data_IF_564833178131
#
_entry.id   IF_564833178131
#
_cell.length_a   1.000
_cell.length_b   1.000
_cell.length_c   1.000
_cell.angle_alpha   90.00
_cell.angle_beta   90.00
_cell.angle_gamma   90.00
#
_symmetry.space_group_name_H-M   'P 1'
#
loop_
_entity.id
_entity.type
_entity.pdbx_description
1 polymer ?
#
# COMPACT_ATOMS: atom_id res chain seq x y z
N UNK A 1 -13.63 18.46 15.44
CA UNK A 1 -12.25 17.64 14.22
C UNK A 1 -13.40 17.98 12.89
N UNK A 2 -12.07 18.59 12.00
CA UNK A 2 -12.46 19.27 10.53
C UNK A 2 -11.34 18.09 9.89
N UNK A 3 -12.31 17.97 8.83
CA UNK A 3 -12.18 17.12 7.34
C UNK A 3 -12.15 17.89 6.08
N UNK A 4 -11.08 18.41 5.79
CA UNK A 4 -10.70 19.30 4.77
C UNK A 4 -10.34 18.21 3.61
N UNK A 5 -11.07 17.95 2.09
CA UNK A 5 -10.69 17.47 1.21
C UNK A 5 -9.39 17.88 0.64
N UNK A 6 -7.98 17.72 0.08
CA UNK A 6 -7.24 18.18 -0.55
C UNK A 6 -7.91 18.48 -2.06
N UNK A 7 -7.21 19.45 -3.51
CA UNK A 7 -7.89 19.65 -4.80
C UNK A 7 -6.85 18.39 -5.35
N UNK A 8 -7.46 16.87 -5.01
CA UNK A 8 -7.55 15.89 -6.02
C UNK A 8 -8.55 14.95 -5.99
N UNK A 9 -8.56 13.89 -6.49
CA UNK A 9 -9.54 13.05 -6.80
C UNK A 9 -9.28 12.15 -5.01
N UNK A 10 -8.55 12.17 -4.71
CA UNK A 10 -8.37 11.44 -3.40
C UNK A 10 -7.55 12.02 -2.49
N UNK A 11 -7.99 11.86 -1.03
CA UNK A 11 -7.19 12.40 0.13
C UNK A 11 -8.00 13.70 0.51
N UNK A 12 -7.96 13.75 2.13
CA UNK A 12 -8.11 14.88 3.07
C UNK A 12 -7.19 14.96 4.61
N UNK A 13 -7.33 16.54 4.99
CA UNK A 13 -6.70 16.36 6.00
C UNK A 13 -7.21 16.84 7.13
N UNK A 14 -6.75 16.01 8.00
CA UNK A 14 -7.97 15.82 9.16
C UNK A 14 -7.13 16.50 10.45
N UNK A 15 -7.93 17.50 10.84
CA UNK A 15 -7.36 18.12 11.79
C UNK A 15 -8.31 18.49 12.78
N UNK A 16 -8.00 18.76 14.04
CA UNK A 16 -8.59 18.83 15.83
C UNK A 16 -9.11 17.81 16.18
N UNK A 17 -8.16 16.69 16.38
CA UNK A 17 -8.57 15.61 17.04
C UNK A 17 -7.16 15.04 16.99
N UNK A 18 -6.63 14.05 18.34
CA UNK A 18 -5.84 13.74 18.95
C UNK A 18 -5.90 11.90 18.63
N UNK A 19 -5.04 11.52 18.10
CA UNK A 19 -5.20 10.10 17.25
C UNK A 19 -4.72 9.44 18.90
N UNK A 20 -3.86 9.57 19.81
CA UNK A 20 -4.00 9.21 21.21
C UNK A 20 -4.70 8.93 21.84
N UNK A 21 -6.14 9.73 21.83
CA UNK A 21 -7.07 9.68 22.58
C UNK A 21 -8.06 9.91 21.90
N UNK A 22 -8.15 9.42 20.24
CA UNK A 22 -10.07 8.88 19.95
C UNK A 22 -10.92 8.33 20.02
N UNK A 23 -12.14 9.09 20.77
CA UNK A 23 -13.31 8.42 20.71
C UNK A 23 -14.17 7.94 19.76
N UNK A 24 -15.10 6.92 20.46
CA UNK A 24 -15.62 6.28 19.08
C UNK A 24 -16.63 7.11 18.30
N UNK A 25 -16.58 7.82 18.42
CA UNK A 25 -17.65 9.01 17.35
C UNK A 25 -16.96 9.45 16.66
N UNK A 26 -14.94 9.85 17.04
CA UNK A 26 -14.11 10.80 16.40
C UNK A 26 -13.85 9.42 15.01
N UNK A 27 -13.91 8.42 15.42
CA UNK A 27 -13.17 7.33 14.73
C UNK A 27 -14.52 6.85 13.48
N UNK A 28 -15.38 6.90 13.70
CA UNK A 28 -17.38 6.62 13.10
C UNK A 28 -16.89 7.36 12.46
N UNK A 29 -16.27 8.46 12.18
CA UNK A 29 -16.45 10.13 11.87
C UNK A 29 -14.94 10.04 10.45
N UNK A 30 -13.77 9.17 11.33
CA UNK A 30 -12.69 9.03 10.45
C UNK A 30 -12.68 8.36 9.36
N UNK A 31 -13.61 6.78 9.95
CA UNK A 31 -13.47 5.98 9.02
C UNK A 31 -14.56 5.75 7.94
N UNK A 32 -15.69 7.09 8.12
CA UNK A 32 -16.26 7.43 7.20
C UNK A 32 -15.51 8.33 6.19
N UNK A 33 -14.89 8.95 6.67
CA UNK A 33 -13.92 10.08 5.55
C UNK A 33 -12.94 9.22 4.95
N UNK A 34 -12.53 7.79 5.50
CA UNK A 34 -11.42 7.08 4.57
C UNK A 34 -11.85 6.39 3.96
N UNK A 35 -13.17 6.00 4.13
CA UNK A 35 -13.94 5.27 2.80
C UNK A 35 -14.25 6.53 2.22
N UNK A 36 -14.70 7.51 1.69
CA UNK A 36 -14.67 8.78 1.05
C UNK A 36 -13.22 9.54 0.35
N UNK A 37 -12.67 8.97 0.89
CA UNK A 37 -11.17 10.17 0.52
C UNK A 37 -10.26 8.88 0.40
N UNK A 38 -10.17 7.77 0.71
CA UNK A 38 -9.11 6.83 0.90
C UNK A 38 -7.53 6.87 1.15
N UNK A 39 -7.49 7.98 1.38
CA UNK A 39 -5.98 8.07 2.03
C UNK A 39 -6.39 9.37 2.98
N UNK A 40 -6.26 9.39 4.47
CA UNK A 40 -6.40 10.86 5.46
C UNK A 40 -5.01 11.19 6.15
N UNK A 41 -4.83 12.29 6.13
CA UNK A 41 -3.30 12.63 6.47
C UNK A 41 -3.95 13.59 7.94
N UNK A 42 -3.10 13.53 8.79
CA UNK A 42 -2.77 13.95 10.07
C UNK A 42 -1.98 14.80 10.78
N UNK A 43 -2.15 15.79 10.13
CA UNK A 43 -0.66 16.92 10.61
C UNK A 43 -0.19 16.66 12.50
N UNK A 44 0.63 16.66 12.63
CA UNK A 44 1.66 17.43 14.05
C UNK A 44 1.09 16.16 15.17
N UNK A 45 0.34 14.67 15.08
CA UNK A 45 0.11 14.02 15.98
C UNK A 45 0.78 13.53 16.35
N UNK A 46 2.62 13.28 15.88
CA UNK A 46 3.65 12.85 16.65
C UNK A 46 3.13 11.31 17.41
N UNK A 47 2.16 10.37 16.98
CA UNK A 47 2.32 9.06 17.93
C UNK A 47 2.94 8.49 17.71
N UNK A 48 3.40 7.80 19.13
CA UNK A 48 3.79 6.42 19.96
C UNK A 48 3.30 5.34 19.44
N UNK A 49 3.92 4.10 19.00
CA UNK A 49 4.40 3.12 18.31
C UNK A 49 3.13 2.43 19.12
N UNK A 50 2.42 2.58 20.44
CA UNK A 50 1.36 1.89 20.83
C UNK A 50 0.32 2.56 20.51
N UNK A 51 0.17 3.63 20.56
CA UNK A 51 -0.87 4.70 20.06
C UNK A 51 -1.83 3.95 18.65
N UNK A 52 0.00 3.70 17.99
CA UNK A 52 -0.12 3.27 15.88
C UNK A 52 -1.22 2.24 16.03
N UNK A 53 -0.19 0.86 16.88
CA UNK A 53 -0.37 -0.15 17.15
C UNK A 53 -2.31 0.00 17.44
N UNK A 54 -2.81 0.56 18.31
CA UNK A 54 -3.98 0.78 19.00
C UNK A 54 -4.91 1.28 17.85
N UNK A 55 -4.23 1.98 16.92
CA UNK A 55 -5.38 2.27 16.00
C UNK A 55 -5.74 1.69 14.85
N UNK A 56 -4.48 0.56 14.67
CA UNK A 56 -4.21 -0.12 13.84
C UNK A 56 -5.63 -1.46 13.60
N UNK A 57 -5.67 -1.82 15.00
CA UNK A 57 -6.61 -2.46 15.96
C UNK A 57 -8.10 -2.59 15.73
N UNK A 58 -8.14 -0.69 15.65
CA UNK A 58 -9.61 -0.56 14.98
C UNK A 58 -9.74 -0.68 13.57
N UNK A 59 -8.85 -0.97 13.07
CA UNK A 59 -9.29 -1.15 11.38
C UNK A 59 -9.44 -2.76 11.26
N UNK A 60 -8.86 -3.85 12.23
CA UNK A 60 -8.76 -4.97 11.96
C UNK A 60 -7.86 -5.72 12.37
N UNK A 61 -7.25 -7.08 12.24
CA UNK A 61 -6.50 -8.15 12.74
C UNK A 61 -5.10 -7.02 12.05
N UNK A 62 -4.00 -7.17 13.04
CA UNK A 62 -2.44 -6.76 12.37
C UNK A 62 -2.28 -7.84 11.49
N UNK A 63 -1.28 -7.22 10.85
CA UNK A 63 -0.14 -7.86 9.59
C UNK A 63 0.60 -8.15 10.00
N UNK A 64 1.62 -9.37 10.78
CA UNK A 64 2.62 -9.18 11.30
C UNK A 64 3.91 -9.56 10.24
N UNK A 65 4.63 -8.92 9.72
CA UNK A 65 5.54 -8.54 8.80
C UNK A 65 7.10 -9.45 9.64
N UNK A 66 6.98 -8.88 10.57
CA UNK A 66 7.93 -9.58 11.55
C UNK A 66 7.54 -9.86 12.36
N UNK A 67 8.46 -10.93 13.46
CA UNK A 67 7.83 -11.62 14.43
C UNK A 67 7.61 -11.28 15.79
N UNK A 68 8.69 -9.91 16.11
CA UNK A 68 8.74 -9.25 17.23
C UNK A 68 7.94 -7.75 17.30
N UNK A 69 7.94 -7.21 15.74
CA UNK A 69 7.36 -6.19 15.74
C UNK A 69 5.80 -5.86 15.54
N UNK A 70 4.74 -4.80 15.95
CA UNK A 70 3.36 -4.78 15.61
C UNK A 70 3.55 -3.60 14.42
N UNK A 71 4.34 -2.29 14.51
CA UNK A 71 4.79 -1.56 14.10
C UNK A 71 6.22 -2.04 13.08
N UNK A 72 6.36 -1.51 11.63
CA UNK A 72 7.95 -2.12 11.10
C UNK A 72 8.10 -0.82 10.47
N UNK A 73 9.71 -0.27 11.31
CA UNK A 73 10.43 1.23 10.67
C UNK A 73 10.28 0.77 9.64
N UNK A 74 10.34 1.71 8.71
CA UNK A 74 10.92 2.22 7.48
C UNK A 74 12.06 3.25 7.76
N UNK A 75 13.19 2.93 7.24
CA UNK A 75 14.45 3.49 7.88
C UNK A 75 15.13 3.20 7.03
N UNK A 76 16.35 4.10 6.12
CA UNK A 76 17.44 4.38 5.72
C UNK A 76 18.68 4.55 6.49
N UNK A 77 18.44 4.14 8.32
CA UNK A 77 19.64 4.26 8.84
C UNK A 77 19.37 3.02 9.67
N UNK A 78 20.59 3.00 10.36
CA UNK A 78 20.57 1.70 11.30
C UNK A 78 20.41 2.54 12.75
N UNK A 79 20.34 1.67 13.81
CA UNK A 79 20.02 2.41 15.14
C UNK A 79 21.23 2.89 15.65
N UNK A 80 22.70 2.58 15.01
CA UNK A 80 23.65 4.05 15.16
C UNK A 80 23.68 5.00 14.54
N UNK A 81 22.60 5.13 13.99
CA UNK A 81 22.53 6.60 13.15
C UNK A 81 22.96 6.59 11.43
N UNK A 82 24.15 5.66 11.35
CA UNK A 82 24.52 5.62 10.11
C UNK A 82 24.07 4.92 9.47
N UNK A 83 24.22 5.55 7.99
CA UNK A 83 23.27 5.14 6.85
C UNK A 83 23.56 3.47 6.67
N UNK A 84 22.15 3.12 5.89
CA UNK A 84 22.23 1.69 5.50
C UNK A 84 22.88 1.22 4.51
N UNK A 85 24.08 0.46 4.54
CA UNK A 85 24.98 -0.03 3.48
C UNK A 85 23.79 -0.22 2.38
N UNK A 86 24.12 0.49 0.80
CA UNK A 86 23.69 -0.04 -0.48
C UNK A 86 23.66 -1.45 -0.69
N UNK A 87 24.72 -2.33 -0.83
CA UNK A 87 24.73 -3.20 -0.82
C UNK A 87 24.10 -4.39 0.06
N UNK A 88 23.39 -3.60 0.83
CA UNK A 88 22.81 -4.41 1.72
C UNK A 88 21.32 -5.15 1.43
N UNK A 89 20.32 -6.22 1.82
CA UNK A 89 19.00 -6.79 1.53
C UNK A 89 18.41 -5.50 2.33
N UNK A 90 18.36 -5.24 3.02
CA UNK A 90 17.29 -3.87 3.60
C UNK A 90 17.59 -2.65 2.92
N UNK A 91 18.65 -1.85 2.39
CA UNK A 91 18.52 -1.32 1.46
C UNK A 91 17.87 -1.73 -0.21
N UNK A 92 17.98 -2.92 -0.35
CA UNK A 92 17.81 -3.00 -1.53
C UNK A 92 15.95 -3.71 -1.58
N UNK A 93 15.35 -3.86 -0.16
CA UNK A 93 14.26 -3.89 0.00
C UNK A 93 13.47 -2.31 -0.04
N UNK A 94 14.34 -1.14 0.86
CA UNK A 94 13.77 -0.25 0.68
C UNK A 94 13.34 0.78 -1.07
N UNK A 95 14.77 0.52 -1.79
CA UNK A 95 14.78 0.76 -3.13
C UNK A 95 13.72 0.26 -4.01
N UNK A 96 13.54 -0.78 -3.28
CA UNK A 96 12.35 -1.85 -4.02
C UNK A 96 10.87 -1.15 -3.54
N UNK A 97 11.22 -0.70 -2.30
CA UNK A 97 9.37 -0.02 -2.30
C UNK A 97 9.32 1.22 -2.90
N UNK A 98 10.05 2.40 -3.76
CA UNK A 98 9.60 3.39 -3.83
C UNK A 98 8.99 3.05 -5.31
N UNK A 99 8.96 1.84 -5.54
CA UNK A 99 8.01 1.80 -7.03
C UNK A 99 6.80 1.59 -6.84
N UNK A 100 5.76 2.07 -7.04
CA UNK A 100 4.24 1.85 -7.10
C UNK A 100 3.72 0.64 -6.96
N UNK A 101 2.96 0.52 -5.40
CA UNK A 101 2.11 -0.57 -5.27
C UNK A 101 1.20 -0.53 -4.14
N UNK A 102 0.51 -1.27 -4.24
CA UNK A 102 -0.42 -1.76 -2.93
C UNK A 102 0.32 -2.60 -1.81
N UNK A 103 0.03 -2.01 -0.34
CA UNK A 103 0.67 -3.12 0.63
C UNK A 103 0.43 -3.85 0.77
N UNK A 104 1.16 -5.52 1.05
CA UNK A 104 0.76 -6.55 0.92
C UNK A 104 -0.31 -7.46 0.05
N UNK A 105 -0.06 -7.35 -1.43
CA UNK A 105 -1.18 -7.97 -2.42
C UNK A 105 -0.33 -9.24 -2.41
N UNK A 106 0.59 -9.31 -2.22
CA UNK A 106 1.42 -10.75 -2.27
C UNK A 106 1.31 -11.89 -0.97
N UNK A 107 0.60 -11.05 -0.02
CA UNK A 107 0.60 -11.77 1.05
C UNK A 107 -1.20 -13.32 1.16
N UNK A 108 -0.98 -13.81 1.90
CA UNK A 108 -2.46 -14.61 1.90
C UNK A 108 -3.25 -14.01 2.06
N UNK A 109 -3.33 -12.94 3.10
CA UNK A 109 -4.47 -11.90 3.04
C UNK A 109 -3.65 -10.90 2.22
N UNK A 110 -4.54 -9.61 2.04
CA UNK A 110 -3.87 -8.92 1.30
C UNK A 110 -4.31 -7.97 2.76
N UNK A 111 -3.52 -6.67 3.03
CA UNK A 111 -4.16 -5.70 3.75
C UNK A 111 -4.96 -4.79 3.25
N UNK A 112 -5.93 -4.53 4.77
CA UNK A 112 -7.02 -3.53 4.42
C UNK A 112 -6.58 -1.96 4.25
N UNK A 113 -5.69 -1.72 5.02
CA UNK A 113 -4.90 -0.50 4.92
C UNK A 113 -4.00 -0.24 5.17
N UNK A 114 -3.18 0.76 5.42
CA UNK A 114 -1.53 0.98 5.99
C UNK A 114 -1.88 2.19 6.93
N UNK A 115 -0.88 2.33 8.07
CA UNK A 115 -0.87 3.57 9.00
C UNK A 115 0.72 3.99 8.65
N UNK A 116 0.84 4.79 7.73
CA UNK A 116 2.65 5.41 8.24
C UNK A 116 2.60 6.70 9.19
N UNK A 117 3.46 6.71 10.19
CA UNK A 117 3.87 7.62 10.48
C UNK A 117 5.33 8.07 10.96
N UNK A 118 4.99 9.27 10.11
CA UNK A 118 6.30 10.14 10.01
C UNK A 118 6.67 10.41 10.95
N UNK A 119 8.30 9.97 11.67
CA UNK A 119 9.04 10.10 12.70
C UNK A 119 10.51 11.41 12.88
N UNK A 120 10.80 11.05 11.26
CA UNK A 120 11.67 11.90 11.16
C UNK A 120 11.56 12.40 9.53
N UNK A 121 10.93 13.79 8.96
CA UNK A 121 10.92 13.94 7.69
C UNK A 121 12.49 14.66 7.13
N UNK A 122 13.18 14.36 6.46
CA UNK A 122 14.19 15.16 5.41
C UNK A 122 13.79 16.60 4.97
N UNK A 123 14.25 17.47 4.98
CA UNK A 123 14.03 18.70 4.18
C UNK A 123 13.47 18.41 2.93
N UNK A 124 14.19 18.27 2.19
CA UNK A 124 13.99 17.74 0.78
C UNK A 124 13.96 16.24 0.53
N UNK A 125 13.19 15.68 -0.40
CA UNK A 125 12.87 14.34 -0.58
C UNK A 125 11.85 13.39 0.04
N UNK A 126 11.84 12.24 -0.35
CA UNK A 126 11.17 11.41 0.48
C UNK A 126 9.93 11.20 0.25
N UNK A 127 9.56 12.11 -0.48
CA UNK A 127 7.79 12.38 -0.87
C UNK A 127 7.45 10.73 -0.80
N UNK A 128 5.75 10.49 0.06
CA UNK A 128 5.16 9.61 -0.10
C UNK A 128 4.16 9.87 -1.24
N UNK A 129 3.43 9.93 -1.98
CA UNK A 129 2.84 9.50 -3.04
C UNK A 129 2.03 8.52 -3.20
N UNK A 130 0.14 8.69 -3.42
CA UNK A 130 -0.53 8.12 -3.24
C UNK A 130 -1.21 8.47 -5.00
N UNK A 131 -1.75 6.99 -5.59
CA UNK A 131 -2.54 7.18 -6.51
C UNK A 131 -3.86 6.73 -6.69
N UNK A 132 -5.00 7.35 -7.23
CA UNK A 132 -6.61 7.01 -7.49
C UNK A 132 -6.60 5.98 -8.32
N UNK A 133 -6.27 4.61 -7.27
CA UNK A 133 -6.94 3.27 -8.40
C UNK A 133 -8.43 3.56 -8.73
N UNK A 134 -9.16 4.26 -8.52
CA UNK A 134 -10.86 4.30 -8.86
C UNK A 134 -10.63 5.57 -9.80
N UNK A 135 -9.98 6.34 -9.68
CA UNK A 135 -10.52 7.60 -10.93
C UNK A 135 -9.13 6.78 -11.90
N UNK A 136 -8.00 6.24 -11.89
CA UNK A 136 -7.63 5.56 -12.94
C UNK A 136 -8.70 4.20 -13.58
N UNK A 137 -9.28 3.78 -12.91
CA UNK A 137 -10.39 2.74 -13.94
C UNK A 137 -11.40 3.47 -14.43
N UNK A 138 -11.86 4.94 -14.00
CA UNK A 138 -12.71 5.69 -14.59
C UNK A 138 -12.35 6.11 -15.69
N UNK A 139 -11.37 6.44 -15.49
CA UNK A 139 -10.50 7.20 -17.23
C UNK A 139 -10.14 5.51 -18.07
N UNK A 140 -10.39 4.93 -17.81
CA UNK A 140 -9.61 3.92 -18.81
C UNK A 140 -10.79 3.72 -19.62
N UNK A 141 -11.08 3.69 -21.25
CA UNK A 141 -12.02 3.33 -21.86
C UNK A 141 -12.89 2.34 -21.88
N UNK A 142 -13.89 2.20 -22.43
CA UNK A 142 -15.13 0.86 -21.61
C UNK A 142 -14.49 -0.25 -22.34
N UNK A 143 -14.11 -0.40 -23.60
CA UNK A 143 -13.25 -1.85 -23.80
C UNK A 143 -12.31 -2.67 -22.91
N UNK A 144 -11.74 -1.79 -22.35
CA UNK A 144 -10.58 -1.56 -21.54
C UNK A 144 -11.26 -2.25 -20.15
N UNK A 145 -11.89 -1.56 -19.88
CA UNK A 145 -12.98 -1.48 -18.83
C UNK A 145 -13.32 -3.02 -18.68
N UNK A 146 -14.24 -3.36 -20.04
CA UNK A 146 -14.90 -5.08 -20.04
C UNK A 146 -14.11 -6.06 -20.28
N UNK A 147 -13.08 -5.67 -20.82
CA UNK A 147 -11.85 -6.41 -20.98
C UNK A 147 -11.15 -7.65 -19.87
N UNK A 148 -11.00 -6.14 -18.65
CA UNK A 148 -10.08 -6.59 -17.12
C UNK A 148 -11.41 -7.32 -16.54
N UNK A 149 -12.38 -6.93 -16.50
CA UNK A 149 -13.63 -7.65 -15.38
C UNK A 149 -13.22 -8.43 -15.12
N UNK A 150 -13.00 -9.37 -15.57
CA UNK A 150 -13.03 -10.73 -14.97
C UNK A 150 -11.49 -11.25 -15.03
N UNK A 151 -10.17 -10.46 -15.78
CA UNK A 151 -9.22 -10.61 -15.53
C UNK A 151 -8.36 -10.61 -13.72
N UNK A 152 -7.71 -11.56 -13.54
CA UNK A 152 -6.70 -11.57 -12.66
C UNK A 152 -4.56 -11.91 -12.78
N UNK A 153 -4.29 -11.31 -12.16
CA UNK A 153 -2.74 -11.25 -12.29
C UNK A 153 -2.13 -11.81 -11.09
N UNK A 154 -0.91 -12.78 -10.71
CA UNK A 154 -0.36 -13.32 -9.57
C UNK A 154 0.46 -12.39 -8.95
N UNK A 155 0.61 -12.07 -7.52
CA UNK A 155 1.33 -10.74 -6.86
C UNK A 155 2.15 -11.50 -6.41
N UNK A 156 3.38 -10.86 -6.61
CA UNK A 156 4.71 -11.51 -5.81
C UNK A 156 5.98 -10.20 -5.22
N UNK A 157 5.62 -10.70 -4.52
CA UNK A 157 7.52 -10.10 -3.90
C UNK A 157 8.64 -10.21 -4.12
N UNK A 158 8.53 -11.65 -4.69
CA UNK A 158 9.54 -12.34 -5.19
C UNK A 158 9.87 -11.67 -6.89
N UNK A 159 9.25 -11.66 -7.49
CA UNK A 159 8.79 -10.83 -8.78
C UNK A 159 9.43 -9.52 -9.07
N UNK A 160 8.54 -8.69 -8.20
CA UNK A 160 8.53 -6.92 -7.76
C UNK A 160 10.66 -7.14 -7.83
N UNK A 161 10.88 -7.73 -6.68
CA UNK A 161 11.79 -7.45 -5.95
C UNK A 161 13.17 -8.07 -7.30
N UNK A 162 13.11 -8.75 -8.16
CA UNK A 162 13.99 -9.66 -9.01
C UNK A 162 14.54 -8.31 -10.15
N UNK A 163 13.18 -8.07 -10.66
CA UNK A 163 13.08 -6.71 -11.28
C UNK A 163 13.97 -5.47 -11.09
N UNK A 164 14.31 -5.26 -9.35
CA UNK A 164 15.51 -3.95 -9.04
C UNK A 164 16.76 -4.83 -8.66
N UNK A 165 16.99 -5.89 -9.22
CA UNK A 165 18.17 -7.00 -9.23
C UNK A 165 18.40 -7.72 -7.62
N UNK A 166 16.91 -7.54 -6.62
CA UNK A 166 17.09 -8.12 -5.60
C UNK A 166 16.50 -9.65 -5.26
N UNK A 167 16.98 -10.37 -4.41
CA UNK A 167 16.59 -11.65 -4.49
C UNK A 167 16.12 -11.91 -2.86
N UNK A 168 14.99 -11.26 -2.16
CA UNK A 168 14.60 -11.55 -1.35
C UNK A 168 14.96 -13.22 -0.19
N UNK A 169 15.29 -13.74 0.56
CA UNK A 169 15.29 -14.64 1.12
C UNK A 169 13.79 -15.25 1.51
N UNK A 170 13.73 -16.76 1.16
CA UNK A 170 12.36 -17.85 1.42
C UNK A 170 11.98 -17.50 2.80
N UNK A 171 10.53 -17.71 3.17
CA UNK A 171 10.19 -17.78 4.71
C UNK A 171 10.76 -16.48 5.72
N UNK A 172 11.51 -15.49 5.46
CA UNK A 172 11.97 -14.39 6.03
C UNK A 172 10.88 -13.45 7.16
N UNK A 173 9.93 -13.58 6.83
CA UNK A 173 8.65 -13.44 6.94
C UNK A 173 7.21 -13.97 6.60
N UNK A 174 6.03 -14.29 7.71
CA UNK A 174 5.06 -14.81 7.53
C UNK A 174 4.42 -14.29 5.54
N UNK A 175 4.05 -15.59 5.01
CA UNK A 175 3.42 -15.27 3.78
C UNK A 175 4.32 -14.78 2.32
N UNK A 176 5.86 -14.93 2.91
CA UNK A 176 6.74 -14.73 1.87
C UNK A 176 6.89 -16.00 1.13
N UNK A 177 6.02 -16.55 0.71
CA UNK A 177 6.33 -17.95 -0.53
C UNK A 177 6.34 -17.93 -1.95
N UNK A 178 7.29 -18.39 -2.49
CA UNK A 178 7.13 -19.02 -4.11
C UNK A 178 6.41 -19.58 -4.13
N UNK A 179 5.67 -20.92 -3.43
CA UNK A 179 5.11 -21.45 -4.46
C UNK A 179 3.28 -21.43 -3.82
N UNK A 180 2.49 -20.48 -3.31
CA UNK A 180 1.71 -20.10 -3.12
C UNK A 180 1.15 -19.06 -3.19
N UNK A 181 1.68 -17.93 -4.76
CA UNK A 181 1.38 -17.31 -5.43
C UNK A 181 -0.18 -16.30 -5.28
N UNK A 182 -0.51 -15.58 -4.28
CA UNK A 182 -2.08 -15.10 -4.81
C UNK A 182 -2.30 -14.42 -5.74
N UNK A 183 -3.34 -15.06 -6.67
CA UNK A 183 -4.21 -14.88 -7.68
C UNK A 183 -4.83 -13.55 -7.37
N UNK A 184 -4.70 -11.91 -7.29
CA UNK A 184 -5.83 -11.39 -7.15
C UNK A 184 -6.66 -10.48 -8.55
N UNK A 185 -7.34 -10.52 -8.59
CA UNK A 185 -8.65 -9.68 -9.70
C UNK A 185 -7.83 -8.44 -9.79
N UNK A 186 -7.79 -8.30 -11.14
CA UNK A 186 -7.62 -6.80 -11.70
C UNK A 186 -8.27 -5.64 -11.40
N UNK A 187 -9.42 -5.68 -11.35
CA UNK A 187 -10.72 -4.90 -10.87
C UNK A 187 -11.16 -5.91 -9.63
N UNK A 188 -11.04 -4.66 -8.38
CA UNK A 188 -11.67 -4.77 -7.13
C UNK A 188 -12.92 -4.02 -7.11
N UNK A 189 -14.32 -4.53 -6.48
CA UNK A 189 -14.87 -3.56 -5.87
C UNK A 189 -14.95 -3.37 -4.14
N UNK A 190 -14.96 -2.25 -3.78
CA UNK A 190 -14.90 -1.76 -2.34
C UNK A 190 -15.76 -2.31 -1.74
N UNK A 191 -15.75 -3.24 -0.44
CA UNK A 191 -16.98 -3.70 0.07
C UNK A 191 -17.84 -2.96 1.13
N UNK A 192 -17.44 -1.73 1.36
CA UNK A 192 -18.25 -0.16 1.42
C UNK A 192 -19.03 0.33 0.72
N UNK A 193 -18.08 0.48 -0.06
CA UNK A 193 -18.67 1.77 -1.26
C UNK A 193 -19.07 1.42 -2.36
N UNK A 194 -18.84 0.07 -2.66
CA UNK A 194 -19.40 -0.19 -4.04
C UNK A 194 -18.22 0.31 -4.71
N UNK A 195 -17.27 1.11 -4.72
CA UNK A 195 -16.85 1.94 -5.78
C UNK A 195 -15.60 0.47 -6.91
N UNK A 196 -15.81 0.71 -7.83
CA UNK A 196 -14.63 -0.33 -8.61
C UNK A 196 -13.35 0.28 -8.44
N UNK A 197 -12.33 -0.88 -8.73
CA UNK A 197 -10.73 0.00 -8.25
C UNK A 197 -9.90 -0.95 -8.81
N UNK A 198 -8.81 -0.48 -9.66
CA UNK A 198 -8.08 -1.24 -10.54
C UNK A 198 -7.06 -1.80 -8.79
N UNK A 199 -6.77 -2.95 -9.15
CA UNK A 199 -5.94 -3.46 -8.08
C UNK A 199 -4.63 -4.26 -8.96
N UNK A 200 -3.81 -3.04 -9.22
CA UNK A 200 -2.21 -3.45 -10.11
C UNK A 200 -0.73 -2.76 -9.44
N UNK A 201 0.09 -3.17 -10.00
CA UNK A 201 1.42 -2.21 -8.76
C UNK A 201 2.49 -2.98 -9.44
N UNK A 202 3.59 -2.80 -8.82
CA UNK A 202 5.14 -3.54 -8.88
C UNK A 202 4.90 -4.86 -8.82
N UNK A 203 4.08 -5.71 -7.64
CA UNK A 203 3.86 -7.04 -7.18
C UNK A 203 3.20 -7.78 -8.13
N UNK A 204 1.99 -7.52 -9.09
CA UNK A 204 1.17 -7.93 -10.37
C UNK A 204 2.19 -8.56 -11.82
N UNK A 205 1.96 -9.85 -11.78
CA UNK A 205 2.49 -10.17 -12.84
C UNK A 205 2.14 -11.29 -13.60
N UNK A 206 1.75 -11.96 -14.67
CA UNK A 206 1.31 -12.60 -15.34
C UNK A 206 -0.16 -12.76 -15.00
N UNK A 207 -0.93 -12.67 -16.00
CA UNK A 207 -2.15 -12.51 -16.17
C UNK A 207 -2.78 -14.56 -17.08
N UNK A 208 -3.36 -14.95 -16.24
CA UNK A 208 -3.27 -16.45 -16.89
C UNK A 208 -4.49 -16.52 -18.36
N UNK A 209 -3.94 -16.69 -19.13
CA UNK A 209 -4.35 -16.97 -20.43
C UNK A 209 -3.56 -15.76 -21.66
N UNK A 210 -2.56 -15.37 -20.94
CA UNK A 210 -1.72 -14.21 -21.78
C UNK A 210 -0.67 -14.20 -21.75
N UNK A 211 0.23 -14.05 -22.72
CA UNK A 211 1.76 -14.03 -22.30
C UNK A 211 2.51 -13.30 -21.36
N UNK A 212 3.67 -13.38 -21.29
CA UNK A 212 4.44 -12.42 -20.29
C UNK A 212 4.23 -11.09 -20.76
N UNK A 213 4.85 -11.21 -22.01
CA UNK A 213 4.64 -9.86 -22.71
C UNK A 213 3.35 -8.66 -23.24
N UNK A 214 2.02 -9.94 -23.27
CA UNK A 214 0.93 -9.19 -22.68
C UNK A 214 0.55 -8.48 -21.68
N UNK A 215 0.88 -9.67 -20.63
CA UNK A 215 0.64 -8.63 -19.38
C UNK A 215 1.16 -8.02 -18.64
N UNK A 216 2.53 -8.00 -19.22
CA UNK A 216 3.37 -6.69 -18.74
C UNK A 216 2.70 -5.57 -19.63
N UNK A 217 2.45 -5.77 -20.83
CA UNK A 217 1.72 -4.41 -21.62
C UNK A 217 0.11 -4.09 -21.41
N UNK A 218 -0.03 -4.84 -21.08
CA UNK A 218 -1.52 -4.66 -20.17
C UNK A 218 -1.50 -4.07 -18.73
N UNK A 219 -0.39 -4.47 -18.34
CA UNK A 219 -0.17 -3.43 -17.16
C UNK A 219 0.32 -2.49 -16.64
N UNK A 220 1.57 -1.92 -17.86
CA UNK A 220 2.32 -0.83 -17.90
C UNK A 220 1.10 0.33 -18.33
N UNK A 221 0.59 -0.34 -19.96
CA UNK A 221 -0.32 0.85 -20.17
C UNK A 221 -1.57 1.35 -18.99
N UNK A 222 -1.42 1.12 -17.77
CA UNK A 222 -1.98 1.62 -16.95
C UNK A 222 -1.65 2.14 -15.62
N UNK A 223 -0.82 1.97 -15.84
CA UNK A 223 0.45 2.64 -14.50
C UNK A 223 0.81 4.48 -14.78
N UNK A 224 0.07 4.49 -16.12
CA UNK A 224 0.60 5.55 -16.37
C UNK A 224 -0.47 6.77 -17.25
N UNK A 225 -1.60 6.41 -16.25
CA UNK A 225 -2.79 6.95 -16.44
C UNK A 225 -3.05 8.33 -15.13
#
# INVERSE_FOLDING_TARGET
>A
MNINPINATLGATVTGVDLNALTDDQWRSVEEAWYQYAVLVFPGQHIEETAQVALGERIGNLERLVSDHKAVPISNRRADGKAVDEDSDHFQILKGNEGWHTDSTYMPVSARASILSAQVVPAEGGETEWADMRAAFDALDQSTQERIRDMAAYHSLFYSQAKVGHKPQKGASYGLDDQNIPLRPLLKIHPVTGCPTLFIGRHAHGIPGLSDAESESLQIGRAHV
#
